data_IF_690425319318
#
_entry.id   IF_690425319318
#
_cell.length_a   1.000
_cell.length_b   1.000
_cell.length_c   1.000
_cell.angle_alpha   90.00
_cell.angle_beta   90.00
_cell.angle_gamma   90.00
#
_symmetry.space_group_name_H-M   'P 1'
#
loop_
_entity.id
_entity.type
_entity.pdbx_description
1 polymer ?
#
# COMPACT_ATOMS: atom_id res chain seq x y z
N UNK A 1 -12.63 -13.18 -1.16
CA UNK A 1 -12.04 -13.34 -0.08
C UNK A 1 -11.52 -11.84 0.26
N UNK A 2 -11.88 -11.87 1.76
CA UNK A 2 -11.85 -10.40 2.13
C UNK A 2 -10.22 -9.86 2.54
N UNK A 3 -9.98 -8.65 2.57
CA UNK A 3 -9.09 -7.73 3.00
C UNK A 3 -8.00 -8.55 4.54
N UNK A 4 -8.98 -8.81 5.48
CA UNK A 4 -8.38 -9.43 6.57
C UNK A 4 -7.70 -11.01 6.09
N UNK A 5 -8.60 -11.85 5.13
CA UNK A 5 -8.20 -13.18 4.79
C UNK A 5 -6.91 -13.09 3.78
N UNK A 6 -6.31 -12.01 3.04
CA UNK A 6 -5.66 -11.95 2.22
C UNK A 6 -4.39 -11.50 3.45
N UNK A 7 -4.32 -10.21 4.08
CA UNK A 7 -3.48 -10.53 4.80
C UNK A 7 -2.47 -11.44 5.79
N UNK A 8 -3.63 -12.32 6.06
CA UNK A 8 -3.04 -13.66 6.59
C UNK A 8 -2.05 -14.45 5.98
N UNK A 9 -1.81 -14.45 4.27
CA UNK A 9 -0.93 -14.91 3.47
C UNK A 9 0.32 -14.13 3.43
N UNK A 10 0.25 -12.86 4.12
CA UNK A 10 1.99 -12.01 3.37
C UNK A 10 2.69 -11.89 4.75
N UNK A 11 4.11 -11.98 4.74
CA UNK A 11 4.82 -11.85 5.60
C UNK A 11 4.65 -10.25 6.53
N UNK A 12 4.64 -10.71 7.79
CA UNK A 12 4.77 -9.82 8.89
C UNK A 12 5.61 -9.13 9.01
N UNK A 13 4.86 -7.77 9.46
CA UNK A 13 5.75 -6.39 9.26
C UNK A 13 6.06 -5.86 11.05
N UNK A 14 6.67 -6.88 11.21
CA UNK A 14 7.36 -6.56 13.30
C UNK A 14 8.73 -5.41 13.33
N UNK A 15 9.07 -5.53 11.78
CA UNK A 15 10.57 -5.09 11.74
C UNK A 15 10.35 -3.62 11.17
N UNK A 16 9.31 -3.16 10.72
CA UNK A 16 9.31 -2.13 10.11
C UNK A 16 8.93 -0.87 11.24
N UNK A 17 9.30 -0.03 10.73
CA UNK A 17 8.83 1.35 11.55
C UNK A 17 8.00 2.01 10.74
N UNK A 18 8.26 1.87 9.61
CA UNK A 18 7.45 2.44 8.85
C UNK A 18 7.69 2.50 6.92
N UNK A 19 6.89 2.72 5.53
CA UNK A 19 7.09 2.55 4.60
C UNK A 19 7.03 4.19 4.17
N UNK A 20 8.28 4.32 3.19
CA UNK A 20 8.16 5.73 2.60
C UNK A 20 7.77 5.72 1.36
N UNK A 21 6.95 6.37 0.52
CA UNK A 21 6.31 6.66 -1.01
C UNK A 21 7.37 7.21 -1.62
N UNK A 22 8.04 7.40 -2.66
CA UNK A 22 8.71 8.64 -3.18
C UNK A 22 8.50 8.23 -4.64
N UNK A 23 7.98 9.73 -5.12
CA UNK A 23 7.97 10.35 -6.65
C UNK A 23 9.37 10.85 -6.93
N UNK A 24 10.13 10.57 -7.61
CA UNK A 24 12.12 10.82 -7.71
C UNK A 24 12.27 10.93 -6.49
N UNK A 25 12.74 11.93 -5.72
CA UNK A 25 13.75 12.10 -4.92
C UNK A 25 12.54 12.64 -3.39
N UNK A 26 11.41 12.77 -3.34
CA UNK A 26 10.64 13.48 -2.65
C UNK A 26 9.53 12.76 -1.90
N UNK A 27 9.64 12.43 -0.49
CA UNK A 27 8.81 11.86 -0.16
C UNK A 27 6.83 12.42 -0.02
N UNK A 28 6.62 11.33 -0.72
CA UNK A 28 4.74 11.61 -1.16
C UNK A 28 3.68 11.05 -0.29
N UNK A 29 4.82 9.92 0.47
CA UNK A 29 3.24 9.74 1.32
C UNK A 29 4.37 8.84 2.67
N UNK A 30 3.90 8.53 3.79
CA UNK A 30 4.41 8.12 4.62
C UNK A 30 3.04 6.67 5.24
N UNK A 31 3.67 5.71 5.13
CA UNK A 31 2.66 4.27 6.02
C UNK A 31 3.29 4.27 7.10
N UNK A 32 2.87 4.41 8.50
CA UNK A 32 3.76 4.05 9.81
C UNK A 32 3.19 2.82 10.15
N UNK A 33 3.80 2.29 10.95
CA UNK A 33 3.42 1.24 12.26
C UNK A 33 2.84 1.10 12.87
N UNK A 34 1.61 2.07 12.96
CA UNK A 34 0.77 2.65 14.13
C UNK A 34 -1.38 1.23 14.06
N UNK A 35 -1.74 1.84 14.51
CA UNK A 35 -3.30 0.95 14.84
C UNK A 35 -3.90 2.08 13.81
N UNK A 36 -4.54 0.71 12.75
CA UNK A 36 -5.30 1.46 11.47
C UNK A 36 -4.53 1.48 10.62
N UNK A 37 -3.11 1.51 10.74
CA UNK A 37 -2.44 1.32 9.41
C UNK A 37 -1.54 0.32 9.10
N UNK A 38 -1.49 -0.58 9.90
CA UNK A 38 -0.57 -2.16 9.79
C UNK A 38 -1.28 -2.94 9.01
N UNK A 39 -2.61 -3.24 8.52
CA UNK A 39 -3.05 -3.53 7.45
C UNK A 39 -2.34 -2.57 5.97
N UNK A 40 -2.63 -1.74 5.47
CA UNK A 40 -2.08 -1.34 4.85
C UNK A 40 -0.14 -1.34 4.69
N UNK A 41 0.42 -0.88 5.44
CA UNK A 41 1.46 -1.28 5.55
C UNK A 41 2.44 -2.92 5.31
N UNK A 42 1.30 -3.73 5.43
CA UNK A 42 1.30 -5.14 5.83
C UNK A 42 1.56 -5.03 4.02
N UNK A 43 0.01 -5.08 3.18
CA UNK A 43 0.07 -4.81 1.44
C UNK A 43 1.66 -4.12 1.18
N UNK A 44 1.08 -2.95 1.35
CA UNK A 44 2.44 -2.39 0.78
C UNK A 44 3.96 -2.77 0.30
N UNK A 45 4.06 -3.57 1.55
CA UNK A 45 5.32 -4.41 1.97
C UNK A 45 5.32 -5.58 1.22
N UNK A 46 4.49 -5.72 0.73
CA UNK A 46 4.35 -7.33 0.02
C UNK A 46 4.44 -6.93 -1.18
N UNK A 47 3.51 -5.65 -1.96
CA UNK A 47 3.71 -5.31 -2.97
C UNK A 47 5.02 -5.00 -3.74
N UNK A 48 5.68 -4.29 -2.45
CA UNK A 48 7.29 -4.05 -3.07
C UNK A 48 7.96 -4.84 -2.98
N UNK A 49 7.57 -5.90 -2.56
CA UNK A 49 8.45 -7.69 -2.05
C UNK A 49 8.43 -8.14 -3.55
N UNK A 50 7.30 -8.01 -4.45
CA UNK A 50 7.07 -8.82 -5.61
C UNK A 50 7.09 -7.80 -6.68
N UNK A 51 7.10 -6.82 -6.48
CA UNK A 51 7.18 -5.27 -8.09
C UNK A 51 8.35 -4.92 -7.57
N UNK A 52 9.44 -4.77 -6.51
CA UNK A 52 10.02 -4.00 -6.47
C UNK A 52 9.92 -2.42 -6.05
N UNK A 53 8.68 -2.25 -7.03
CA UNK A 53 8.20 -0.60 -6.65
C UNK A 53 6.61 -0.70 -6.28
N UNK A 54 5.84 0.34 -6.04
CA UNK A 54 4.84 0.93 -6.50
C UNK A 54 4.34 1.29 -8.00
N UNK A 55 4.13 -0.05 -9.00
CA UNK A 55 3.91 0.36 -10.46
C UNK A 55 2.48 0.46 -10.63
N UNK A 56 1.78 0.75 -11.99
CA UNK A 56 0.57 0.42 -11.91
C UNK A 56 0.16 -0.85 -11.79
N UNK A 57 0.66 -2.05 -12.20
CA UNK A 57 0.35 -3.30 -11.81
C UNK A 57 1.17 -3.57 -10.76
N UNK A 58 1.44 -3.32 -10.15
CA UNK A 58 1.21 -3.18 -8.72
C UNK A 58 0.29 -2.73 -7.65
N UNK A 59 -0.19 -1.36 -8.57
CA UNK A 59 -0.91 -0.97 -7.97
C UNK A 59 -2.49 -1.91 -7.87
N UNK A 60 -2.83 -2.29 -9.18
CA UNK A 60 -4.18 -3.06 -9.58
C UNK A 60 -4.00 -4.50 -9.03
N UNK A 61 -3.15 -5.31 -8.46
CA UNK A 61 -2.96 -6.57 -7.55
C UNK A 61 -3.32 -5.97 -6.35
N UNK A 62 -2.83 -5.14 -5.70
CA UNK A 62 -3.39 -4.16 -4.33
C UNK A 62 -4.34 -3.62 -4.11
N UNK A 63 -5.07 -3.35 -5.29
CA UNK A 63 -6.77 -3.32 -5.74
C UNK A 63 -7.33 -4.28 -5.20
N UNK A 64 -6.65 -5.39 -6.02
CA UNK A 64 -7.39 -6.78 -5.56
C UNK A 64 -7.39 -7.46 -4.65
N UNK A 65 -6.34 -6.81 -3.88
CA UNK A 65 -5.75 -7.51 -2.39
C UNK A 65 -6.63 -6.94 -1.35
N UNK A 66 -6.78 -5.53 -1.48
CA UNK A 66 -7.44 -4.79 -0.43
C UNK A 66 -9.28 -4.96 -0.57
N UNK A 67 -9.45 -5.95 -1.36
CA UNK A 67 -10.57 -6.35 -1.67
C UNK A 67 -12.12 -5.77 -1.11
N UNK A 68 -12.86 -5.50 0.10
CA UNK A 68 -14.13 -4.76 0.17
C UNK A 68 -13.62 -3.23 0.37
N UNK A 69 -12.24 -3.30 0.96
CA UNK A 69 -12.13 -1.31 0.58
C UNK A 69 -11.45 -1.16 -1.15
N UNK A 70 -11.55 -1.42 -1.85
CA UNK A 70 -11.35 -1.28 -3.02
C UNK A 70 -12.70 -0.51 -3.58
N UNK A 71 -13.78 -1.19 -2.89
CA UNK A 71 -15.11 -0.96 -3.58
C UNK A 71 -15.62 0.86 -2.37
N UNK A 72 -15.41 0.22 -1.91
CA UNK A 72 -15.61 0.97 -0.46
C UNK A 72 -14.70 2.59 -0.63
N UNK A 73 -13.50 2.44 -1.19
CA UNK A 73 -12.73 3.64 -1.64
C UNK A 73 -13.36 4.48 -2.94
N UNK A 74 -13.71 3.63 -4.03
CA UNK A 74 -14.68 3.99 -5.05
C UNK A 74 -15.70 4.57 -5.13
N UNK A 75 -16.27 4.41 -3.66
CA UNK A 75 -17.51 4.56 -3.87
C UNK A 75 -17.85 5.92 -2.74
N UNK A 76 -16.70 6.05 -1.67
CA UNK A 76 -16.26 7.40 -0.66
C UNK A 76 -14.86 7.84 -1.28
N UNK A 77 -14.86 8.47 -2.02
CA UNK A 77 -13.24 8.80 -2.43
C UNK A 77 -12.51 9.83 -1.13
N UNK A 78 -11.54 9.25 -1.08
CA UNK A 78 -10.79 10.06 0.23
C UNK A 78 -10.87 9.21 1.31
N UNK A 79 -11.75 8.22 1.68
CA UNK A 79 -11.83 7.25 3.27
C UNK A 79 -10.91 6.53 3.81
N UNK A 80 -10.34 6.55 2.81
CA UNK A 80 -9.62 4.74 2.04
C UNK A 80 -8.13 5.35 1.63
N UNK A 81 -7.31 6.19 2.08
CA UNK A 81 -5.91 6.87 1.64
C UNK A 81 -4.98 6.41 0.95
N UNK A 82 -4.73 4.85 1.54
CA UNK A 82 -3.80 3.90 0.69
C UNK A 82 -4.55 3.17 -0.29
N UNK A 83 -6.03 3.35 -0.48
CA UNK A 83 -6.71 2.58 -1.51
C UNK A 83 -6.97 3.24 -2.15
N UNK A 84 -7.35 4.98 -2.08
CA UNK A 84 -7.39 6.14 -2.99
C UNK A 84 -5.97 6.18 -4.00
N UNK A 85 -5.00 6.09 -3.15
CA UNK A 85 -3.78 6.49 -3.69
C UNK A 85 -3.01 5.63 -4.68
N UNK A 86 -3.79 3.87 -4.91
CA UNK A 86 -3.79 3.16 -5.59
C UNK A 86 -4.50 3.46 -6.79
N UNK A 87 -5.52 3.32 -6.43
CA UNK A 87 -6.76 3.59 -7.85
C UNK A 87 -6.09 5.22 -8.85
N UNK A 88 -5.53 6.03 -8.08
CA UNK A 88 -4.93 7.45 -8.85
C UNK A 88 -3.75 7.14 -8.87
N UNK A 89 -2.79 6.48 -8.92
CA UNK A 89 -1.21 5.26 -9.51
C UNK A 89 -2.06 4.71 -10.82
N UNK A 90 -2.68 3.82 -10.89
CA UNK A 90 -3.80 3.09 -12.06
C UNK A 90 -3.98 4.42 -12.60
N UNK A 91 -4.72 5.34 -12.83
CA UNK A 91 -4.99 6.11 -13.54
C UNK A 91 -4.31 7.09 -14.13
N UNK A 92 -3.42 7.54 -13.40
CA UNK A 92 -1.96 8.38 -14.11
C UNK A 92 -0.86 7.18 -14.53
N UNK A 93 -0.69 6.41 -14.32
CA UNK A 93 0.26 5.28 -14.88
C UNK A 93 1.63 5.98 -14.44
N UNK A 94 1.67 6.06 -13.23
CA UNK A 94 2.66 6.34 -12.36
C UNK A 94 3.21 5.50 -11.52
N UNK A 95 4.40 5.61 -11.01
CA UNK A 95 5.41 4.45 -10.23
C UNK A 95 5.69 5.42 -9.17
N UNK A 96 5.77 4.84 -7.77
CA UNK A 96 5.95 5.27 -7.22
C UNK A 96 7.41 4.16 -6.34
N UNK A 97 8.68 5.01 -5.93
CA UNK A 97 9.86 4.20 -5.13
C UNK A 97 9.29 3.81 -3.39
N UNK A 98 9.36 2.89 -2.95
CA UNK A 98 9.52 2.24 -1.87
C UNK A 98 10.90 2.46 -1.28
N UNK A 99 10.70 2.85 0.20
CA UNK A 99 12.23 2.84 0.86
C UNK A 99 11.10 2.51 2.45
N UNK A 100 11.88 1.22 2.99
CA UNK A 100 11.37 0.72 4.06
C UNK A 100 12.34 1.61 5.05
N UNK A 101 11.81 1.87 6.15
CA UNK A 101 11.92 2.79 7.62
C UNK A 101 12.23 1.52 8.62
N UNK A 102 13.00 0.87 9.31
CA UNK A 102 12.95 0.21 10.66
C UNK A 102 13.73 0.41 11.92
N UNK A 103 12.94 -0.02 12.75
CA UNK A 103 13.09 0.56 14.55
C UNK A 103 14.73 -0.12 14.23
N UNK A 104 14.94 1.02 15.35
CA UNK A 104 16.56 1.42 15.54
C UNK A 104 16.43 0.15 16.71
#
# INVERSE_FOLDING_TARGET
MGFAENLKKMPGVAHLEAIRLLDGEEVVATIEHKSGQVGSLTLYNHLAQIYGAITPDAARAGLELFAEHTDDARANPGKHPNVDRLLQLVEEGRTLRVKHVFFA
#
